data_IF_206896812176
#
_entry.id   IF_206896812176
#
_cell.length_a   1.000
_cell.length_b   1.000
_cell.length_c   1.000
_cell.angle_alpha   90.00
_cell.angle_beta   90.00
_cell.angle_gamma   90.00
#
_symmetry.space_group_name_H-M   'P 1'
#
loop_
_entity.id
_entity.type
_entity.pdbx_description
1 polymer ?
#
# COMPACT_ATOMS: atom_id res chain seq x y z
N UNK A 1 -19.47 5.48 -19.05
CA UNK A 1 -18.60 6.15 -18.49
C UNK A 1 -17.48 5.72 -18.69
N UNK A 2 -16.48 6.70 -19.37
CA UNK A 2 -14.78 5.62 -19.61
C UNK A 2 -14.17 6.59 -18.67
N UNK A 3 -12.56 5.70 -18.79
CA UNK A 3 -12.09 6.14 -17.52
C UNK A 3 -11.68 7.72 -17.31
N UNK A 4 -11.27 8.59 -18.28
CA UNK A 4 -11.18 10.05 -18.49
C UNK A 4 -12.02 11.00 -17.66
N UNK A 5 -13.38 10.46 -18.05
CA UNK A 5 -14.35 10.55 -17.83
C UNK A 5 -14.79 10.64 -15.91
N UNK A 6 -14.51 9.42 -15.83
CA UNK A 6 -14.54 8.70 -14.29
C UNK A 6 -13.44 9.77 -13.18
N UNK A 7 -12.21 9.82 -13.97
CA UNK A 7 -10.85 10.35 -13.36
C UNK A 7 -11.11 12.29 -13.05
N UNK A 8 -12.09 12.82 -13.70
CA UNK A 8 -12.41 14.22 -13.98
C UNK A 8 -13.81 14.41 -13.03
N UNK A 9 -14.59 13.38 -12.93
CA UNK A 9 -15.34 13.42 -12.00
C UNK A 9 -14.85 13.51 -10.74
N UNK A 10 -14.20 12.31 -10.59
CA UNK A 10 -12.99 12.41 -9.07
C UNK A 10 -12.65 13.71 -8.25
N UNK A 11 -11.64 14.19 -9.77
CA UNK A 11 -11.23 14.87 -9.51
C UNK A 11 -11.97 16.78 -9.24
N UNK A 12 -12.47 16.93 -9.94
CA UNK A 12 -13.84 17.50 -9.37
C UNK A 12 -14.60 17.75 -8.48
N UNK A 13 -15.04 16.44 -7.61
CA UNK A 13 -15.41 15.98 -6.55
C UNK A 13 -14.71 16.53 -5.20
N UNK A 14 -13.66 16.14 -5.50
CA UNK A 14 -12.07 16.28 -4.14
C UNK A 14 -11.49 17.95 -4.67
N UNK A 15 -11.92 18.76 -5.33
CA UNK A 15 -11.93 19.93 -5.13
C UNK A 15 -12.74 20.75 -4.56
N UNK A 16 -14.29 20.21 -4.57
CA UNK A 16 -15.20 20.82 -3.86
C UNK A 16 -15.28 20.39 -2.00
N UNK A 17 -14.78 18.97 -1.63
CA UNK A 17 -14.17 18.70 -0.39
C UNK A 17 -13.12 19.17 -0.05
N UNK A 18 -12.12 20.03 -0.77
CA UNK A 18 -11.27 20.67 0.06
C UNK A 18 -11.68 22.31 -0.02
N UNK A 19 -12.39 22.61 -0.94
CA UNK A 19 -12.90 23.95 -0.55
C UNK A 19 -13.57 24.45 0.49
N UNK A 20 -14.81 23.03 0.55
CA UNK A 20 -15.76 22.81 1.80
C UNK A 20 -14.54 22.95 3.14
N UNK A 21 -13.95 21.85 3.11
CA UNK A 21 -13.22 21.95 4.38
C UNK A 21 -12.61 22.50 4.76
N UNK A 22 -11.34 23.62 3.82
CA UNK A 22 -10.86 25.08 4.05
C UNK A 22 -12.00 25.94 4.69
N UNK A 23 -13.22 26.08 3.83
CA UNK A 23 -14.14 27.24 4.61
C UNK A 23 -14.27 26.76 6.34
N UNK A 24 -15.29 25.45 5.96
CA UNK A 24 -15.32 25.07 7.73
C UNK A 24 -14.23 24.99 8.39
N UNK A 25 -12.82 24.63 8.67
CA UNK A 25 -11.52 25.03 9.20
C UNK A 25 -11.18 26.54 9.38
N UNK A 26 -11.49 27.32 8.06
CA UNK A 26 -11.16 28.46 8.41
C UNK A 26 -11.59 29.55 8.59
N UNK A 27 -13.53 29.19 9.43
CA UNK A 27 -14.24 29.77 9.51
C UNK A 27 -14.11 30.09 11.20
N UNK A 28 -13.24 30.88 11.91
CA UNK A 28 -13.19 31.38 13.25
C UNK A 28 -14.70 31.79 13.81
N UNK A 29 -15.38 31.00 13.60
CA UNK A 29 -17.10 31.95 14.23
C UNK A 29 -17.14 31.00 15.69
N UNK A 30 -17.04 31.89 16.84
CA UNK A 30 -17.19 30.82 17.91
C UNK A 30 -17.98 30.70 18.84
N UNK A 31 -19.24 29.51 17.54
CA UNK A 31 -20.24 28.66 17.92
C UNK A 31 -20.44 27.72 16.85
N UNK A 32 -19.10 27.46 16.43
CA UNK A 32 -18.84 26.29 15.80
C UNK A 32 -17.54 24.81 16.73
N UNK A 33 -18.02 24.03 17.56
CA UNK A 33 -17.17 23.51 18.06
C UNK A 33 -15.72 23.07 17.13
N UNK A 34 -14.38 23.41 18.19
CA UNK A 34 -13.11 23.02 17.22
C UNK A 34 -13.39 21.53 16.31
N UNK A 35 -12.99 21.41 15.21
CA UNK A 35 -13.32 20.34 14.18
C UNK A 35 -12.88 19.15 15.30
N UNK A 36 -13.96 18.22 15.69
CA UNK A 36 -13.62 16.77 16.00
C UNK A 36 -12.59 16.01 15.18
N UNK A 37 -11.70 15.49 16.03
CA UNK A 37 -10.63 14.36 15.56
C UNK A 37 -11.23 14.00 14.30
N UNK A 38 -12.25 12.96 14.36
CA UNK A 38 -13.46 12.32 13.34
C UNK A 38 -13.04 13.73 11.94
N UNK A 39 -13.45 15.04 12.21
CA UNK A 39 -13.16 15.71 10.69
C UNK A 39 -12.18 16.13 10.47
N UNK A 40 -10.85 16.16 11.27
CA UNK A 40 -9.67 15.93 11.09
C UNK A 40 -9.18 15.53 9.92
N UNK A 41 -9.22 13.63 10.60
CA UNK A 41 -9.25 12.78 9.88
C UNK A 41 -9.24 12.78 8.75
N UNK A 42 -10.71 13.12 8.50
CA UNK A 42 -11.15 12.84 7.40
C UNK A 42 -10.75 13.96 6.26
N UNK A 43 -10.50 15.64 6.78
CA UNK A 43 -9.61 16.69 6.01
C UNK A 43 -8.52 16.37 5.64
N UNK A 44 -8.05 15.23 6.41
CA UNK A 44 -6.30 14.78 5.93
C UNK A 44 -6.59 13.79 4.94
N UNK A 45 -7.39 13.13 4.82
CA UNK A 45 -8.26 11.49 3.99
C UNK A 45 -7.83 12.73 2.57
N UNK A 46 -8.86 13.63 2.48
CA UNK A 46 -9.19 14.27 1.38
C UNK A 46 -7.85 14.83 0.88
N UNK A 47 -7.25 15.84 1.63
CA UNK A 47 -6.23 16.28 1.11
C UNK A 47 -5.08 15.28 0.59
N UNK A 48 -4.77 13.75 0.82
CA UNK A 48 -4.12 12.55 0.35
C UNK A 48 -4.36 12.67 -0.74
N UNK A 49 -3.42 12.41 -2.11
CA UNK A 49 -3.53 11.94 -2.82
C UNK A 49 -3.23 10.09 -3.52
N UNK A 50 -2.94 9.94 -2.10
CA UNK A 50 -2.72 8.14 -2.60
C UNK A 50 -4.22 8.06 -1.48
N UNK A 51 -4.75 6.36 -1.70
CA UNK A 51 -5.44 5.90 -0.68
C UNK A 51 -4.48 4.35 -0.24
N UNK A 52 -4.45 3.81 0.64
CA UNK A 52 -4.23 2.71 1.08
C UNK A 52 -4.98 1.22 0.79
N UNK A 53 -4.81 0.44 0.16
CA UNK A 53 -6.20 -0.62 0.04
C UNK A 53 -5.11 -2.14 0.54
N UNK A 54 -5.65 -2.25 1.89
CA UNK A 54 -5.26 -3.37 2.63
C UNK A 54 -6.36 -4.86 2.02
N UNK A 55 -5.64 -5.93 1.14
CA UNK A 55 -5.63 -7.06 0.81
C UNK A 55 -5.90 -7.98 2.09
N UNK A 56 -6.72 -8.72 2.47
CA UNK A 56 -6.41 -9.41 3.72
C UNK A 56 -7.13 -10.58 3.34
N UNK A 57 -6.85 -12.05 4.45
CA UNK A 57 -7.58 -12.82 4.22
C UNK A 57 -6.69 -14.65 4.69
N UNK A 58 -7.73 -15.80 4.38
CA UNK A 58 -6.93 -16.96 4.40
C UNK A 58 -5.66 -16.93 3.62
N UNK A 59 -5.02 -18.07 3.66
CA UNK A 59 -4.29 -18.46 3.27
C UNK A 59 -4.55 -19.39 1.72
N UNK A 60 -3.65 -18.64 0.71
CA UNK A 60 -4.37 -19.76 -0.57
C UNK A 60 -5.30 -19.39 -0.88
N UNK A 61 -6.10 -18.41 -0.70
CA UNK A 61 -7.83 -17.45 -1.34
C UNK A 61 -7.89 -16.64 -1.96
N UNK A 62 -6.80 -16.68 -3.14
CA UNK A 62 -6.89 -16.01 -4.17
C UNK A 62 -6.35 -14.19 -3.63
N UNK A 63 -5.34 -13.79 -2.34
CA UNK A 63 -4.88 -12.93 -2.53
C UNK A 63 -4.01 -12.06 -3.50
N UNK A 64 -3.25 -12.67 -3.51
CA UNK A 64 -2.04 -12.65 -4.75
C UNK A 64 -2.62 -12.81 -5.96
N UNK A 65 -3.66 -13.50 -6.62
CA UNK A 65 -3.89 -13.81 -7.87
C UNK A 65 -4.52 -12.68 -8.33
N UNK A 66 -5.74 -11.96 -6.88
CA UNK A 66 -6.66 -10.81 -6.88
C UNK A 66 -4.97 -9.27 -7.56
N UNK A 67 -4.67 -9.38 -6.64
CA UNK A 67 -3.55 -7.83 -6.66
C UNK A 67 -3.43 -7.67 -7.96
N UNK A 68 -2.60 -9.06 -8.39
CA UNK A 68 -1.63 -9.25 -9.84
C UNK A 68 -2.73 -9.07 -11.02
N UNK A 69 -4.09 -9.58 -11.37
CA UNK A 69 -5.25 -8.90 -11.81
C UNK A 69 -5.17 -7.48 -11.49
N UNK A 70 -5.38 -6.62 -10.33
CA UNK A 70 -5.62 -5.36 -10.44
C UNK A 70 -4.41 -4.70 -11.31
N UNK A 71 -2.73 -5.22 -10.58
CA UNK A 71 -1.98 -4.94 -11.21
C UNK A 71 -1.77 -4.75 -13.18
N UNK A 72 -2.52 -5.81 -13.58
CA UNK A 72 -1.87 -5.95 -14.99
C UNK A 72 -1.09 -6.89 -14.95
N UNK A 73 -0.31 -7.53 -13.97
CA UNK A 73 1.19 -8.09 -14.08
C UNK A 73 1.19 -8.77 -13.21
N UNK A 74 1.90 -10.09 -13.13
CA UNK A 74 2.27 -11.39 -12.35
C UNK A 74 3.65 -10.90 -11.55
N UNK A 75 3.30 -9.94 -10.79
CA UNK A 75 4.55 -9.79 -10.20
C UNK A 75 4.28 -10.55 -8.60
N UNK A 76 3.39 -10.90 -8.04
CA UNK A 76 3.33 -11.23 -6.92
C UNK A 76 3.09 -12.96 -7.20
N UNK A 77 4.46 -13.55 -6.37
CA UNK A 77 4.07 -15.51 -6.61
C UNK A 77 2.70 -15.84 -6.39
N UNK A 78 2.25 -16.59 -7.22
CA UNK A 78 1.04 -17.09 -6.74
C UNK A 78 0.76 -18.83 -7.15
N UNK A 79 2.25 -19.57 -6.91
CA UNK A 79 2.31 -20.56 -6.56
C UNK A 79 1.14 -21.58 -5.39
N UNK A 80 0.40 -22.34 -5.99
CA UNK A 80 -0.29 -23.54 -5.61
C UNK A 80 0.13 -23.94 -3.91
N UNK A 81 1.70 -24.16 -3.97
CA UNK A 81 2.14 -25.11 -3.31
C UNK A 81 3.08 -24.61 -1.89
N UNK A 82 3.16 -23.20 -2.37
CA UNK A 82 3.82 -21.98 -1.20
C UNK A 82 3.31 -21.29 -1.04
N UNK A 83 2.76 -20.88 0.24
CA UNK A 83 1.74 -19.73 0.90
C UNK A 83 2.21 -18.55 0.56
N UNK A 84 1.96 -17.34 0.26
CA UNK A 84 3.00 -16.07 0.71
C UNK A 84 2.57 -15.95 2.33
N UNK A 85 3.95 -15.54 3.15
CA UNK A 85 3.56 -15.63 4.41
C UNK A 85 4.71 -14.11 4.83
N UNK A 86 4.91 -13.52 4.03
CA UNK A 86 5.26 -12.23 4.16
C UNK A 86 4.84 -11.41 3.45
N UNK A 87 4.30 -9.61 4.23
CA UNK A 87 4.03 -8.53 3.70
C UNK A 87 4.07 -8.04 2.63
N UNK A 88 3.62 -7.65 1.83
CA UNK A 88 3.60 -6.89 0.51
C UNK A 88 2.91 -6.04 0.53
N UNK A 89 3.84 -4.67 0.32
CA UNK A 89 3.77 -3.25 0.21
C UNK A 89 4.21 -2.80 -1.50
N UNK A 90 3.13 -2.51 -2.23
CA UNK A 90 3.26 -1.87 -3.70
C UNK A 90 2.38 -0.42 -3.20
N UNK A 91 3.51 0.20 -4.52
CA UNK A 91 3.43 1.63 -4.23
C UNK A 91 2.98 1.84 -5.94
N UNK A 92 2.60 2.85 -6.01
CA UNK A 92 2.82 3.29 -7.36
C UNK A 92 3.76 4.41 -7.66
N UNK A 93 4.39 3.87 -8.76
CA UNK A 93 5.71 4.76 -8.91
C UNK A 93 6.03 4.34 -10.77
N UNK A 94 6.68 5.57 -11.46
CA UNK A 94 7.02 5.55 -12.38
C UNK A 94 8.64 4.45 -12.96
N UNK A 95 9.70 4.22 -11.62
CA UNK A 95 10.04 2.72 -11.96
C UNK A 95 9.93 1.73 -11.23
N UNK A 96 10.23 0.81 -11.89
CA UNK A 96 9.79 -0.71 -11.70
C UNK A 96 11.06 -1.16 -9.93
N UNK A 97 10.86 -1.70 -9.18
CA UNK A 97 11.93 -0.87 -7.90
C UNK A 97 11.24 -2.51 -6.88
N UNK A 98 12.22 -3.21 -6.73
CA UNK A 98 12.19 -4.65 -5.34
C UNK A 98 12.95 -4.12 -4.30
N UNK A 99 12.02 -4.00 -3.47
CA UNK A 99 12.93 -4.11 -2.12
C UNK A 99 12.48 -4.91 -0.49
N UNK A 100 13.61 -5.47 0.21
CA UNK A 100 13.40 -6.10 1.28
C UNK A 100 13.45 -4.84 2.67
N UNK A 101 12.60 -4.40 3.15
CA UNK A 101 12.37 -3.97 4.12
C UNK A 101 12.47 -4.29 5.77
N UNK A 102 13.88 -3.71 6.17
CA UNK A 102 13.80 -4.68 7.68
C UNK A 102 13.25 -3.86 9.12
N UNK A 103 13.04 -4.31 9.95
CA UNK A 103 12.07 -3.59 11.12
C UNK A 103 13.17 -2.79 11.71
N UNK A 104 14.41 -2.86 11.61
CA UNK A 104 15.71 -1.11 11.82
C UNK A 104 15.36 -0.17 10.79
N UNK A 105 14.29 -0.31 9.36
CA UNK A 105 14.62 0.59 8.68
C UNK A 105 15.33 0.59 7.38
N UNK A 106 16.11 -0.05 7.54
CA UNK A 106 17.16 -0.52 6.45
C UNK A 106 16.20 -0.82 5.17
N UNK A 107 17.09 -0.90 4.25
CA UNK A 107 16.63 -1.41 2.61
C UNK A 107 17.53 -2.44 1.82
N UNK A 108 17.33 -3.46 1.47
CA UNK A 108 18.01 -4.11 -0.04
C UNK A 108 17.01 -4.53 -0.86
N UNK A 109 17.83 -3.79 -1.93
CA UNK A 109 17.54 -4.05 -3.41
C UNK A 109 17.75 -4.97 -3.98
N UNK A 110 16.56 -6.00 -4.07
CA UNK A 110 16.65 -7.43 -4.69
C UNK A 110 15.67 -7.46 -5.93
N UNK A 111 16.17 -8.43 -7.15
CA UNK A 111 15.35 -8.49 -8.05
C UNK A 111 14.03 -8.99 -8.27
N UNK A 112 12.85 -8.95 -9.56
CA UNK A 112 12.12 -9.78 -9.44
C UNK A 112 12.00 -10.83 -9.30
N UNK A 113 12.92 -11.78 -9.76
CA UNK A 113 13.06 -12.71 -9.89
C UNK A 113 13.11 -13.73 -7.81
N UNK A 114 13.64 -12.79 -7.29
CA UNK A 114 13.95 -12.94 -5.80
C UNK A 114 12.50 -12.86 -5.03
N UNK A 115 11.73 -12.27 -5.78
CA UNK A 115 10.52 -12.06 -5.01
C UNK A 115 9.34 -13.44 -4.85
N UNK A 116 9.45 -14.80 -5.14
CA UNK A 116 8.94 -16.05 -5.01
C UNK A 116 10.13 -16.71 -3.71
N UNK A 117 11.41 -16.16 -3.83
CA UNK A 117 11.94 -16.80 -3.19
C UNK A 117 11.90 -16.19 -1.40
N UNK A 118 11.83 -14.81 -1.45
CA UNK A 118 11.33 -13.89 -0.23
C UNK A 118 10.14 -14.03 0.26
N UNK A 119 9.10 -13.79 -0.60
CA UNK A 119 7.76 -14.10 -0.42
C UNK A 119 7.16 -14.84 0.06
N UNK A 120 7.74 -15.80 -0.03
CA UNK A 120 7.34 -17.87 0.12
C UNK A 120 7.56 -18.20 1.57
N UNK A 121 6.34 -18.84 1.94
CA UNK A 121 6.84 -19.54 3.33
C UNK A 121 7.71 -20.70 3.18
N UNK A 122 8.95 -20.26 2.70
CA UNK A 122 10.00 -21.31 2.62
C UNK A 122 11.33 -21.08 3.52
N UNK A 123 11.44 -21.76 4.73
CA UNK A 123 12.97 -21.92 5.02
C UNK A 123 13.14 -21.21 6.47
N UNK A 124 13.08 -21.60 7.38
CA UNK A 124 13.56 -21.12 8.60
C UNK A 124 15.38 -20.77 8.14
N UNK A 125 16.12 -21.11 7.04
CA UNK A 125 17.05 -21.35 6.79
C UNK A 125 17.16 -20.14 6.07
N UNK A 126 15.68 -19.14 5.46
CA UNK A 126 16.19 -17.36 5.18
C UNK A 126 16.72 -16.75 5.64
N UNK A 127 17.20 -16.70 6.90
CA UNK A 127 17.21 -15.42 8.27
C UNK A 127 18.62 -15.70 8.03
N UNK A 128 19.27 -16.75 8.35
CA UNK A 128 20.95 -17.37 7.77
C UNK A 128 21.69 -16.56 6.52
N UNK A 129 20.37 -16.37 5.87
CA UNK A 129 21.37 -15.79 4.72
C UNK A 129 22.32 -14.27 4.93
N UNK A 130 22.96 -14.06 4.03
CA UNK A 130 24.23 -13.12 4.20
C UNK A 130 23.31 -11.59 4.19
N UNK A 131 22.11 -11.63 3.56
CA UNK A 131 21.20 -10.49 3.05
C UNK A 131 20.79 -10.29 4.76
N UNK A 132 20.23 -11.20 4.91
CA UNK A 132 19.57 -10.63 6.60
C UNK A 132 20.23 -10.25 7.27
N UNK A 133 21.67 -10.91 7.43
CA UNK A 133 22.39 -10.40 8.73
C UNK A 133 22.04 -10.42 10.09
N UNK A 134 21.20 -11.27 10.03
CA UNK A 134 20.57 -11.53 11.58
C UNK A 134 19.40 -10.46 11.53
N UNK A 135 18.97 -9.89 11.05
CA UNK A 135 17.81 -8.86 10.86
C UNK A 135 16.49 -9.54 10.58
N UNK A 136 15.47 -9.03 11.08
CA UNK A 136 13.93 -9.20 10.79
C UNK A 136 13.44 -8.78 9.61
N UNK A 137 13.01 -9.24 8.91
CA UNK A 137 12.28 -8.61 7.48
C UNK A 137 10.57 -8.36 8.00
N UNK A 138 10.53 -6.78 7.61
CA UNK A 138 9.31 -6.13 8.30
C UNK A 138 8.28 -6.58 6.92
N UNK A 139 8.68 -5.77 5.78
CA UNK A 139 7.61 -6.61 4.54
C UNK A 139 8.76 -6.30 3.13
N UNK A 140 7.99 -6.49 1.79
CA UNK A 140 8.67 -6.50 0.65
C UNK A 140 7.98 -5.71 0.04
N UNK A 141 8.90 -4.35 -0.49
CA UNK A 141 8.20 -3.45 -1.53
C UNK A 141 8.64 -3.83 -2.70
#
# INVERSE_FOLDING_TARGET
>A
MNRQELEQQIQSIRAILRDTYSRITSTQNSYIPTPDMSVKTAGAIIQQEQYDVVVCGEVKKGKSSFINALMGDEVLPTNTQVATSQVFRIINSDTEEYSLVFTDGQRQRISRKDLSRYGSQVDADLYGEPIFRGRQLDYIE
#
